data_IF_571432645638
#
_entry.id   IF_571432645638
#
_cell.length_a   1.000
_cell.length_b   1.000
_cell.length_c   1.000
_cell.angle_alpha   90.00
_cell.angle_beta   90.00
_cell.angle_gamma   90.00
#
_symmetry.space_group_name_H-M   'P 1'
#
loop_
_entity.id
_entity.type
_entity.pdbx_description
1 polymer ?
#
# COMPACT_ATOMS: atom_id res chain seq x y z
N UNK A 1 -16.44 -12.06 -20.23
CA UNK A 1 -14.94 -11.16 -19.42
C UNK A 1 -14.71 -10.06 -19.56
N UNK A 2 -14.11 -8.90 -18.85
CA UNK A 2 -13.82 -7.59 -19.11
C UNK A 2 -12.30 -7.94 -19.17
N UNK A 3 -11.33 -7.70 -20.59
CA UNK A 3 -10.11 -7.49 -20.59
C UNK A 3 -9.72 -6.83 -19.53
N UNK A 4 -8.41 -7.36 -18.93
CA UNK A 4 -7.36 -6.65 -18.07
C UNK A 4 -6.53 -5.59 -18.93
N UNK A 5 -6.98 -4.94 -19.86
CA UNK A 5 -6.09 -4.47 -20.60
C UNK A 5 -4.88 -3.50 -20.32
N UNK A 6 -4.44 -3.41 -18.69
CA UNK A 6 -3.49 -2.84 -18.18
C UNK A 6 -2.29 -3.79 -17.80
N UNK A 7 -2.72 -5.41 -17.65
CA UNK A 7 -1.91 -6.14 -16.73
C UNK A 7 -0.54 -6.32 -17.23
N UNK A 8 -0.60 -6.14 -18.94
CA UNK A 8 0.54 -6.85 -19.95
C UNK A 8 1.13 -5.36 -20.27
N UNK A 9 0.67 -4.19 -20.13
CA UNK A 9 1.31 -3.25 -20.09
C UNK A 9 2.05 -2.77 -18.75
N UNK A 10 1.57 -2.97 -17.59
CA UNK A 10 2.15 -3.03 -16.00
C UNK A 10 3.51 -3.92 -16.10
N UNK A 11 3.20 -5.00 -16.76
CA UNK A 11 4.66 -5.91 -16.78
C UNK A 11 5.55 -5.28 -17.65
N UNK A 12 5.28 -4.66 -18.62
CA UNK A 12 6.02 -4.28 -19.77
C UNK A 12 7.00 -2.69 -19.09
N UNK A 13 6.25 -2.62 -18.00
CA UNK A 13 6.67 -1.06 -17.04
C UNK A 13 7.61 -1.55 -16.37
N UNK A 14 7.17 -2.68 -15.23
CA UNK A 14 8.30 -3.40 -14.29
C UNK A 14 9.36 -3.36 -14.59
N UNK A 15 9.47 -4.32 -15.96
CA UNK A 15 10.25 -4.86 -16.57
C UNK A 15 11.72 -4.01 -17.25
N UNK A 16 10.98 -3.19 -17.74
CA UNK A 16 11.84 -1.31 -18.27
C UNK A 16 12.76 -0.85 -17.07
N UNK A 17 11.76 -0.45 -16.24
CA UNK A 17 12.43 0.38 -15.21
C UNK A 17 13.45 -0.83 -13.96
N UNK A 18 13.38 -1.46 -14.38
CA UNK A 18 14.37 -2.83 -13.70
C UNK A 18 15.46 -3.12 -14.64
N UNK A 19 15.48 -2.24 -15.91
CA UNK A 19 16.68 -2.94 -17.06
C UNK A 19 16.51 -4.19 -17.18
N UNK A 20 15.62 -5.22 -17.50
CA UNK A 20 15.34 -6.18 -17.30
C UNK A 20 15.12 -6.58 -19.26
N UNK A 21 15.75 -7.97 -19.47
CA UNK A 21 14.84 -8.39 -20.88
C UNK A 21 13.53 -9.60 -20.48
N UNK A 22 12.80 -9.79 -21.86
CA UNK A 22 11.96 -11.10 -21.42
C UNK A 22 12.57 -12.07 -21.08
N UNK A 23 13.76 -12.15 -21.43
CA UNK A 23 14.84 -13.45 -21.36
C UNK A 23 14.44 -13.80 -20.12
N UNK A 24 15.29 -13.03 -19.35
CA UNK A 24 15.87 -12.99 -17.85
C UNK A 24 14.53 -13.14 -16.66
N UNK A 25 13.44 -12.16 -17.23
CA UNK A 25 11.81 -12.34 -16.12
C UNK A 25 11.54 -13.66 -16.85
N UNK A 26 11.49 -14.50 -17.91
CA UNK A 26 10.93 -15.77 -17.93
C UNK A 26 11.43 -16.81 -17.23
N UNK A 27 12.85 -16.80 -17.46
CA UNK A 27 13.71 -17.73 -16.70
C UNK A 27 13.92 -17.43 -15.22
N UNK A 28 13.70 -16.25 -14.64
CA UNK A 28 13.36 -16.15 -13.02
C UNK A 28 12.06 -17.20 -12.82
N UNK A 29 10.83 -16.64 -13.25
CA UNK A 29 9.96 -17.34 -13.01
C UNK A 29 9.12 -18.97 -13.80
N UNK A 30 10.88 -19.44 -14.75
CA UNK A 30 10.38 -20.76 -14.67
C UNK A 30 9.43 -21.18 -15.87
N UNK A 31 9.54 -20.01 -16.73
CA UNK A 31 8.29 -19.99 -18.50
C UNK A 31 9.17 -19.93 -19.34
N UNK A 32 8.67 -20.67 -20.40
CA UNK A 32 8.81 -20.31 -21.87
C UNK A 32 9.22 -18.53 -21.99
N UNK A 33 10.39 -18.00 -22.76
CA UNK A 33 10.35 -16.40 -23.26
C UNK A 33 8.82 -15.94 -24.37
N UNK A 34 8.25 -17.04 -24.78
CA UNK A 34 7.46 -16.65 -25.55
C UNK A 34 5.94 -16.67 -24.81
N UNK A 35 5.65 -17.30 -23.24
CA UNK A 35 4.78 -17.67 -22.75
C UNK A 35 4.76 -16.50 -22.25
N UNK A 36 5.92 -15.75 -21.72
CA UNK A 36 6.19 -14.42 -21.00
C UNK A 36 5.60 -13.40 -21.82
N UNK A 37 6.12 -13.73 -23.22
CA UNK A 37 5.80 -12.34 -23.97
C UNK A 37 4.38 -12.18 -24.15
N UNK A 38 3.74 -13.33 -24.13
CA UNK A 38 2.24 -13.49 -24.25
C UNK A 38 1.53 -12.73 -23.35
N UNK A 39 2.01 -12.89 -21.91
CA UNK A 39 1.17 -12.05 -20.76
C UNK A 39 1.28 -10.32 -20.99
N UNK A 40 2.68 -10.26 -21.77
CA UNK A 40 3.12 -8.62 -22.13
C UNK A 40 2.23 -8.43 -22.84
N UNK A 41 1.94 -8.82 -23.70
CA UNK A 41 1.22 -8.75 -25.09
C UNK A 41 -0.63 -8.42 -24.62
N UNK A 42 -0.91 -9.24 -23.39
CA UNK A 42 -2.26 -9.54 -23.44
C UNK A 42 -2.97 -10.78 -24.46
N UNK A 43 -2.19 -11.69 -24.73
CA UNK A 43 -2.41 -12.96 -25.67
C UNK A 43 -2.63 -14.28 -25.05
N UNK A 44 -2.05 -14.57 -23.63
CA UNK A 44 -2.34 -15.11 -22.52
C UNK A 44 -2.91 -14.87 -21.62
N UNK A 45 -3.48 -15.24 -20.47
CA UNK A 45 -3.50 -14.60 -18.78
C UNK A 45 -2.37 -15.69 -18.22
N UNK A 46 -1.68 -15.89 -17.44
CA UNK A 46 -0.48 -15.79 -16.52
C UNK A 46 -1.85 -16.60 -15.12
N UNK A 47 -1.38 -18.16 -14.55
CA UNK A 47 -1.67 -18.58 -13.82
C UNK A 47 -1.55 -18.11 -12.28
N UNK A 48 -2.32 -17.94 -11.17
CA UNK A 48 -1.93 -17.56 -9.97
C UNK A 48 -0.38 -17.86 -9.23
N UNK A 49 0.08 -18.95 -9.63
CA UNK A 49 1.25 -19.05 -9.65
C UNK A 49 2.31 -18.28 -10.07
N UNK A 50 1.73 -18.00 -11.80
CA UNK A 50 2.97 -17.39 -11.77
C UNK A 50 2.99 -15.83 -11.58
N UNK A 51 1.55 -15.29 -11.14
CA UNK A 51 1.28 -13.72 -11.00
C UNK A 51 1.95 -13.83 -9.55
N UNK A 52 2.34 -14.83 -8.34
CA UNK A 52 2.82 -14.77 -7.33
C UNK A 52 4.18 -14.41 -7.73
N UNK A 53 4.86 -15.62 -8.92
CA UNK A 53 5.92 -15.52 -8.72
C UNK A 53 6.60 -13.89 -9.49
N UNK A 54 6.08 -13.56 -9.98
CA UNK A 54 5.97 -12.00 -10.77
C UNK A 54 6.21 -10.99 -9.67
N UNK A 55 4.99 -11.19 -8.99
CA UNK A 55 5.38 -10.23 -8.07
C UNK A 55 6.25 -10.28 -6.94
N UNK A 56 6.88 -11.22 -6.76
CA UNK A 56 8.17 -11.66 -5.03
C UNK A 56 8.99 -11.09 -6.91
N UNK A 57 9.48 -11.62 -8.00
CA UNK A 57 10.09 -11.20 -8.98
C UNK A 57 10.49 -9.85 -9.01
N UNK A 58 9.39 -8.61 -9.20
CA UNK A 58 9.41 -7.55 -8.87
C UNK A 58 9.18 -6.72 -7.85
N UNK A 59 9.73 -6.99 -6.61
CA UNK A 59 9.10 -6.80 -5.51
C UNK A 59 7.64 -6.04 -5.39
N UNK A 60 6.76 -6.41 -5.73
CA UNK A 60 5.50 -5.56 -5.36
C UNK A 60 4.57 -6.50 -4.94
N UNK A 61 3.46 -5.79 -4.65
CA UNK A 61 2.26 -6.98 -4.00
C UNK A 61 1.16 -7.51 -5.45
N UNK A 62 1.07 -8.44 -5.18
CA UNK A 62 0.15 -8.99 -6.43
C UNK A 62 -1.08 -8.11 -6.46
N UNK A 63 -1.69 -7.25 -6.12
CA UNK A 63 -2.40 -5.98 -5.82
C UNK A 63 -2.11 -5.41 -6.82
N UNK A 64 -0.78 -4.72 -6.50
CA UNK A 64 0.02 -3.55 -7.72
C UNK A 64 0.34 -4.37 -8.91
N UNK A 65 0.58 -5.35 -8.94
CA UNK A 65 1.21 -6.20 -10.12
C UNK A 65 -0.36 -6.14 -11.26
N UNK A 66 -1.27 -6.51 -10.37
CA UNK A 66 -2.52 -6.87 -11.33
C UNK A 66 -3.48 -5.19 -11.65
N UNK A 67 -3.46 -4.48 -10.74
CA UNK A 67 -3.97 -3.30 -10.85
C UNK A 67 -3.49 -2.27 -11.43
N UNK A 68 -1.69 -1.92 -11.88
CA UNK A 68 -1.38 -0.90 -12.10
C UNK A 68 -1.28 0.34 -11.08
N UNK A 69 -2.22 0.13 -9.86
CA UNK A 69 -2.32 1.22 -9.07
C UNK A 69 -2.11 0.99 -7.61
N UNK A 70 -1.44 1.56 -6.58
CA UNK A 70 -1.63 1.15 -5.47
C UNK A 70 -3.17 1.18 -5.15
N UNK A 71 -3.53 -0.02 -4.93
CA UNK A 71 -5.00 0.93 -3.76
C UNK A 71 -4.71 1.49 -3.10
N UNK A 72 -4.51 3.15 -2.77
CA UNK A 72 -4.49 4.08 -2.12
C UNK A 72 -6.12 3.71 -1.69
N UNK A 73 -6.32 2.76 -0.69
CA UNK A 73 -7.26 2.60 0.53
C UNK A 73 -7.00 3.95 0.94
N UNK A 74 -8.01 4.80 0.72
CA UNK A 74 -8.22 6.02 1.56
C UNK A 74 -8.67 5.84 3.07
N UNK A 75 -8.09 4.84 3.66
CA UNK A 75 -7.58 4.66 5.10
C UNK A 75 -6.51 5.92 5.21
N UNK A 76 -7.06 7.19 5.79
CA UNK A 76 -6.17 7.92 6.43
C UNK A 76 -5.15 7.43 7.36
N UNK A 77 -3.84 7.15 6.83
CA UNK A 77 -2.70 6.46 7.88
C UNK A 77 -2.36 7.62 8.55
N UNK A 78 -2.70 7.20 9.48
CA UNK A 78 -1.82 8.28 11.03
C UNK A 78 -0.96 7.62 11.07
N UNK A 79 0.09 8.20 11.00
CA UNK A 79 1.70 7.80 10.84
C UNK A 79 2.01 8.69 12.07
N UNK A 80 2.36 7.79 13.46
CA UNK A 80 3.00 9.08 14.20
C UNK A 80 4.55 8.66 14.29
N UNK A 81 5.11 10.44 13.76
CA UNK A 81 6.28 10.12 14.00
C UNK A 81 7.00 10.38 15.08
N UNK A 82 7.54 9.71 15.85
CA UNK A 82 8.18 10.08 17.51
C UNK A 82 9.69 10.82 16.91
N UNK A 83 10.16 11.61 17.26
CA UNK A 83 11.35 12.51 17.15
C UNK A 83 11.42 12.19 18.38
N UNK A 84 13.21 11.76 18.45
CA UNK A 84 13.91 11.49 20.12
C UNK A 84 14.08 12.88 20.31
N UNK A 85 13.36 13.13 21.51
CA UNK A 85 13.16 14.54 22.17
C UNK A 85 14.04 14.46 23.71
N UNK A 86 14.93 15.08 23.35
CA UNK A 86 16.10 15.46 24.15
C UNK A 86 14.99 15.36 26.32
N UNK A 87 15.58 14.54 26.86
CA UNK A 87 14.87 14.34 27.98
C UNK A 87 14.44 15.48 29.29
N UNK A 88 14.72 16.40 28.53
CA UNK A 88 14.56 18.09 29.51
C UNK A 88 13.44 18.53 29.10
N UNK A 89 12.38 18.76 28.04
CA UNK A 89 11.32 19.61 27.44
C UNK A 89 9.94 18.50 27.87
N UNK A 90 8.97 18.51 28.27
CA UNK A 90 7.93 17.88 28.30
C UNK A 90 6.89 18.48 27.35
N UNK A 91 7.06 18.62 26.13
CA UNK A 91 5.92 18.58 24.96
C UNK A 91 6.21 17.44 24.01
N UNK A 92 5.14 17.03 23.91
CA UNK A 92 4.66 15.63 22.56
C UNK A 92 4.46 16.34 21.68
N UNK A 93 5.27 16.82 21.00
CA UNK A 93 4.63 17.38 19.41
C UNK A 93 4.14 16.13 18.85
N UNK A 94 2.76 16.12 18.27
CA UNK A 94 2.08 15.28 17.54
C UNK A 94 2.07 16.12 16.51
N UNK A 95 2.44 16.02 15.55
CA UNK A 95 2.20 15.83 14.11
C UNK A 95 1.48 14.71 13.39
N UNK A 96 0.16 15.71 13.16
CA UNK A 96 -0.92 14.13 12.44
C UNK A 96 -0.59 15.06 10.69
N UNK A 97 -0.75 14.14 9.92
CA UNK A 97 -0.76 14.67 8.67
C UNK A 97 -2.15 14.10 8.03
N UNK A 98 -2.82 15.50 7.49
CA UNK A 98 -4.04 15.20 6.91
C UNK A 98 -3.91 15.44 5.89
N UNK A 99 -4.89 14.86 4.59
CA UNK A 99 -4.49 15.30 3.21
C UNK A 99 -3.20 15.96 2.71
N UNK A 100 -2.02 15.13 3.29
CA UNK A 100 -0.47 16.13 2.79
C UNK A 100 -0.17 17.05 3.65
N UNK A 101 -0.95 17.94 4.50
CA UNK A 101 -0.82 18.96 5.42
C UNK A 101 -0.29 18.81 6.53
N UNK A 102 0.60 19.23 7.37
CA UNK A 102 1.43 19.03 8.27
C UNK A 102 0.96 20.52 9.34
N UNK A 103 0.00 20.55 10.23
CA UNK A 103 -0.20 21.00 11.14
C UNK A 103 0.82 20.43 12.91
N UNK A 104 1.50 22.32 13.55
CA UNK A 104 2.06 21.69 14.68
C UNK A 104 0.56 21.70 15.42
N UNK A 105 0.56 21.27 16.44
CA UNK A 105 -0.41 21.00 17.51
C UNK A 105 -0.15 21.79 18.69
N UNK A 106 -0.92 23.16 19.13
CA UNK A 106 -0.82 23.49 20.74
C UNK A 106 -1.10 22.38 21.70
N UNK A 107 -0.64 23.17 23.07
CA UNK A 107 -1.42 22.09 24.01
C UNK A 107 -2.47 22.06 24.54
N UNK A 108 -3.83 22.88 23.71
CA UNK A 108 -5.19 23.02 23.80
C UNK A 108 -5.75 21.92 22.99
N UNK A 109 -5.46 21.83 21.53
CA UNK A 109 -5.61 21.08 20.47
C UNK A 109 -5.41 19.62 20.54
N UNK A 110 -4.12 19.66 21.54
CA UNK A 110 -3.61 17.74 22.26
C UNK A 110 -4.97 17.28 22.61
N UNK A 111 -5.15 18.60 23.60
CA UNK A 111 -6.73 18.31 24.84
C UNK A 111 -7.49 17.98 24.51
N UNK A 112 -8.27 18.83 23.23
CA UNK A 112 -9.54 18.76 22.78
C UNK A 112 -9.33 17.09 22.23
N UNK A 113 -8.48 16.80 21.21
CA UNK A 113 -8.25 15.22 20.51
C UNK A 113 -7.96 13.99 21.67
N UNK A 114 -7.55 14.37 22.76
CA UNK A 114 -7.53 13.16 23.72
C UNK A 114 -8.75 13.28 24.32
N UNK A 115 -9.54 14.19 24.57
CA UNK A 115 -11.14 14.47 24.60
C UNK A 115 -11.87 13.56 23.90
N UNK A 116 -11.60 13.70 22.87
CA UNK A 116 -12.26 13.19 21.55
C UNK A 116 -12.24 11.85 21.79
N UNK A 117 -10.71 11.19 21.67
CA UNK A 117 -10.61 9.77 21.55
C UNK A 117 -11.20 9.34 22.99
N UNK A 118 -11.09 9.60 24.34
CA UNK A 118 -11.64 9.54 25.40
C UNK A 118 -13.42 8.77 25.07
N UNK A 119 -14.13 9.58 24.45
CA UNK A 119 -15.20 10.13 24.20
C UNK A 119 -15.81 8.60 22.99
N UNK A 120 -15.14 8.68 21.96
CA UNK A 120 -15.10 7.40 21.39
C UNK A 120 -14.71 6.18 21.88
N UNK A 121 -13.90 5.97 23.18
CA UNK A 121 -13.46 4.69 23.74
C UNK A 121 -15.04 4.23 24.21
N UNK A 122 -16.03 5.40 25.01
CA UNK A 122 -16.78 5.39 25.68
C UNK A 122 -18.05 4.85 24.54
N UNK A 123 -18.08 5.54 23.72
CA UNK A 123 -19.25 4.79 22.58
C UNK A 123 -18.89 3.26 21.92
N UNK A 124 -17.86 3.24 21.67
CA UNK A 124 -17.40 1.93 21.25
C UNK A 124 -17.09 0.96 22.40
N UNK A 125 -17.32 0.76 23.68
CA UNK A 125 -17.57 0.29 24.52
C UNK A 125 -18.75 -0.35 24.86
N UNK A 126 -19.76 0.92 24.64
CA UNK A 126 -21.32 0.97 24.76
C UNK A 126 -22.03 -0.28 23.61
N UNK A 127 -21.39 0.31 22.35
CA UNK A 127 -22.39 -0.49 21.49
C UNK A 127 -21.37 -2.19 21.39
N UNK A 128 -20.16 -2.45 21.89
CA UNK A 128 -20.35 -4.00 22.48
C UNK A 128 -21.01 -4.78 23.38
N UNK A 129 -21.41 -3.81 24.19
CA UNK A 129 -22.76 -4.34 25.84
C UNK A 129 -24.15 -4.07 25.09
N UNK A 130 -24.33 -3.34 24.04
CA UNK A 130 -25.75 -3.42 23.33
C UNK A 130 -26.05 -4.71 22.54
N UNK A 131 -25.09 -5.59 22.27
CA UNK A 131 -24.69 -6.63 21.35
C UNK A 131 -25.52 -8.31 21.64
N UNK A 132 -25.38 -8.19 23.09
CA UNK A 132 -25.85 -9.51 23.88
C UNK A 132 -27.13 -9.77 23.45
#
# INVERSE_FOLDING_TARGET
MKKYTGFGQHLIKLRKEQGKVQKDVARAISVHRAAYASYELGRREPCMDTIVKLARYFEVSCDYLLLGESITNNREDISVVQKNIPANEPVLEVTIRLKGETKALGQEELKNILNLAEIFKVLHYQKDLDRE
#
